data_IF_130257123155
#
_entry.id   IF_130257123155
#
_cell.length_a   1.000
_cell.length_b   1.000
_cell.length_c   1.000
_cell.angle_alpha   90.00
_cell.angle_beta   90.00
_cell.angle_gamma   90.00
#
_symmetry.space_group_name_H-M   'P 1'
#
loop_
_entity.id
_entity.type
_entity.pdbx_description
1 polymer ?
#
# COMPACT_ATOMS: atom_id res chain seq x y z
N UNK A 1 143.51 14.23 13.40
CA UNK A 1 142.18 13.22 13.84
C UNK A 1 140.81 13.95 13.67
N UNK A 2 140.60 15.01 14.36
CA UNK A 2 139.47 15.76 14.40
C UNK A 2 138.68 16.24 13.93
N UNK A 3 139.27 16.77 12.61
CA UNK A 3 138.64 17.00 11.48
C UNK A 3 138.03 16.25 10.13
N UNK A 4 138.74 15.34 10.18
CA UNK A 4 138.45 13.87 9.40
C UNK A 4 137.16 13.16 9.95
N UNK A 5 136.90 13.04 11.12
CA UNK A 5 136.06 12.65 12.23
C UNK A 5 134.83 13.13 11.77
N UNK A 6 134.95 15.21 11.79
CA UNK A 6 133.92 15.89 11.26
C UNK A 6 133.05 15.99 9.74
N UNK A 7 134.10 15.50 8.97
CA UNK A 7 133.92 15.61 7.59
C UNK A 7 133.22 14.47 7.26
N UNK A 8 133.30 12.79 8.20
CA UNK A 8 132.64 11.64 8.04
C UNK A 8 131.30 12.33 8.43
N UNK A 9 130.76 12.63 9.82
CA UNK A 9 129.41 13.45 10.29
C UNK A 9 128.91 13.79 8.92
N UNK A 10 129.41 14.90 8.99
CA UNK A 10 128.60 15.95 7.36
C UNK A 10 128.38 14.94 6.39
N UNK A 11 129.17 13.93 5.77
CA UNK A 11 128.93 13.37 4.93
C UNK A 11 127.84 12.02 5.15
N UNK A 12 127.67 11.55 6.18
CA UNK A 12 126.84 10.64 7.07
C UNK A 12 124.92 11.72 7.06
N UNK A 13 125.09 13.03 7.24
CA UNK A 13 124.07 14.05 7.56
C UNK A 13 123.68 13.89 5.95
N UNK A 14 124.87 14.33 4.82
CA UNK A 14 124.10 14.61 3.83
C UNK A 14 123.65 13.04 2.93
N UNK A 15 123.24 11.73 3.68
CA UNK A 15 123.00 10.90 2.81
C UNK A 15 121.81 10.54 3.56
N UNK A 16 121.74 11.21 4.51
CA UNK A 16 120.25 10.86 5.14
C UNK A 16 118.93 11.81 4.51
N UNK A 17 118.76 12.55 3.20
CA UNK A 17 118.21 13.72 3.27
C UNK A 17 117.57 12.88 1.41
N UNK A 18 117.98 11.65 0.88
CA UNK A 18 117.09 11.32 -0.17
C UNK A 18 116.68 10.05 0.42
N UNK A 19 114.61 10.56 0.74
CA UNK A 19 113.78 10.09 -0.16
C UNK A 19 112.54 9.96 1.07
N UNK A 20 111.27 10.28 0.60
CA UNK A 20 110.25 10.82 -0.83
C UNK A 20 109.63 11.96 -0.83
N UNK A 21 109.85 12.72 -1.44
CA UNK A 21 108.75 13.40 -2.17
C UNK A 21 107.56 13.15 -2.01
N UNK A 22 106.13 13.81 -1.36
CA UNK A 22 104.70 13.62 -1.59
C UNK A 22 104.67 15.34 -1.92
N UNK A 23 104.38 15.65 -3.40
CA UNK A 23 104.11 16.91 -3.61
C UNK A 23 102.47 16.79 -3.85
N UNK A 24 102.04 17.47 -3.05
CA UNK A 24 100.71 18.16 -3.40
C UNK A 24 99.29 17.69 -4.29
N UNK A 25 98.50 17.77 -3.43
CA UNK A 25 97.17 18.21 -4.14
C UNK A 25 96.60 19.35 -3.42
N UNK A 26 97.29 21.14 -3.46
CA UNK A 26 96.23 21.83 -3.43
C UNK A 26 94.96 21.82 -4.07
N UNK A 27 93.73 21.67 -4.10
CA UNK A 27 92.70 22.30 -4.59
C UNK A 27 91.35 21.53 -3.69
N UNK A 28 90.56 22.68 -4.19
CA UNK A 28 88.68 22.62 -3.31
C UNK A 28 88.48 22.72 -2.07
N UNK A 29 88.20 24.14 -1.92
CA UNK A 29 87.18 24.67 -1.50
C UNK A 29 85.91 24.52 -2.47
N UNK A 30 85.57 23.22 -2.39
CA UNK A 30 84.08 22.72 -2.76
C UNK A 30 83.40 23.03 -1.67
N UNK A 31 83.16 24.40 -1.53
CA UNK A 31 81.76 25.13 -0.88
C UNK A 31 80.43 24.16 -1.56
N UNK A 32 80.40 22.51 -1.31
CA UNK A 32 78.92 21.79 -0.97
C UNK A 32 78.28 22.80 0.03
N UNK A 33 77.33 23.96 -0.22
CA UNK A 33 76.47 24.27 0.50
C UNK A 33 75.83 23.23 0.53
N UNK A 34 75.54 21.75 1.51
CA UNK A 34 74.66 21.22 1.82
C UNK A 34 73.45 22.04 2.76
N UNK A 35 72.53 22.03 1.58
CA UNK A 35 71.32 22.76 1.88
C UNK A 35 70.03 21.56 2.29
N UNK A 36 70.54 21.79 3.66
CA UNK A 36 69.72 20.65 4.67
C UNK A 36 68.17 20.73 4.87
N UNK A 37 67.02 20.77 3.61
CA UNK A 37 65.61 21.01 4.14
C UNK A 37 65.38 20.48 5.27
N UNK A 38 64.78 21.52 5.83
CA UNK A 38 63.47 20.89 7.43
C UNK A 38 62.21 20.35 6.55
N UNK A 39 61.94 18.92 6.79
CA UNK A 39 60.05 18.93 6.42
C UNK A 39 59.30 18.10 7.24
N UNK A 40 58.46 18.99 8.06
CA UNK A 40 57.39 18.12 9.28
C UNK A 40 55.99 17.92 9.19
N UNK A 41 55.79 17.16 9.40
CA UNK A 41 54.48 16.46 8.38
C UNK A 41 53.97 16.49 7.03
N UNK A 42 55.12 16.32 6.11
CA UNK A 42 55.47 16.73 4.53
C UNK A 42 55.14 17.98 4.18
N UNK A 43 54.96 19.18 5.54
CA UNK A 43 55.56 20.41 4.86
C UNK A 43 56.68 20.77 4.96
N UNK A 44 57.78 21.65 3.81
CA UNK A 44 58.73 22.34 4.09
C UNK A 44 59.12 23.37 4.67
N UNK A 45 59.83 23.39 6.04
CA UNK A 45 59.87 24.38 7.03
C UNK A 45 61.14 25.63 6.33
N UNK A 46 60.86 26.60 6.06
CA UNK A 46 61.69 27.70 5.20
C UNK A 46 61.84 28.28 6.73
N UNK A 47 64.09 28.14 6.57
CA UNK A 47 64.37 28.32 7.59
C UNK A 47 65.35 30.18 7.55
N UNK A 48 65.86 31.04 8.11
CA UNK A 48 66.39 32.20 7.68
C UNK A 48 68.30 32.08 7.95
N UNK A 49 68.81 32.49 7.23
CA UNK A 49 70.21 31.44 6.60
C UNK A 49 70.98 31.60 7.96
N UNK A 50 70.61 32.50 9.38
CA UNK A 50 70.94 32.36 10.20
C UNK A 50 70.53 31.38 11.67
N UNK A 51 69.91 30.60 11.13
CA UNK A 51 68.79 29.31 11.43
C UNK A 51 68.57 28.12 10.89
N UNK A 52 69.33 27.62 9.75
CA UNK A 52 69.32 27.20 8.90
C UNK A 52 70.38 25.57 9.41
N UNK A 53 69.95 24.46 9.11
CA UNK A 53 70.66 23.34 9.82
C UNK A 53 71.84 23.25 9.05
N UNK A 54 73.39 23.02 10.06
CA UNK A 54 74.28 22.95 9.83
C UNK A 54 75.24 21.49 9.78
N UNK A 55 75.71 20.88 8.80
CA UNK A 55 76.67 20.22 8.90
C UNK A 55 78.09 20.61 9.68
N UNK A 56 78.40 20.09 10.54
CA UNK A 56 79.84 20.35 11.75
C UNK A 56 80.33 18.59 11.73
N UNK A 57 81.52 18.22 11.52
CA UNK A 57 81.95 17.57 11.49
C UNK A 57 81.02 15.98 11.49
N UNK A 58 80.64 16.04 10.80
CA UNK A 58 79.74 14.50 10.38
C UNK A 58 78.31 14.75 11.05
N UNK A 59 78.48 15.62 11.89
CA UNK A 59 76.71 15.78 12.36
C UNK A 59 75.95 16.33 11.95
N UNK A 60 74.56 16.44 11.75
CA UNK A 60 73.70 17.65 11.08
C UNK A 60 73.24 18.67 12.71
N UNK A 61 73.47 19.88 12.87
CA UNK A 61 72.89 20.37 13.80
C UNK A 61 71.54 21.02 13.52
N UNK A 62 70.21 20.53 14.32
CA UNK A 62 68.68 21.85 14.07
C UNK A 62 68.22 22.49 14.69
N UNK A 63 68.14 23.29 14.59
CA UNK A 63 67.26 24.32 15.72
C UNK A 63 66.12 23.61 15.97
N UNK A 64 66.29 23.72 17.60
CA UNK A 64 65.50 22.77 18.25
C UNK A 64 63.84 23.74 18.27
N UNK A 65 64.18 24.92 18.64
CA UNK A 65 63.17 25.87 18.40
C UNK A 65 62.27 25.48 17.06
N UNK A 66 63.04 25.68 15.97
CA UNK A 66 62.25 25.57 14.54
C UNK A 66 61.23 23.75 14.63
N UNK A 67 61.79 22.95 14.91
CA UNK A 67 61.65 21.59 14.96
C UNK A 67 60.63 21.67 15.88
N UNK A 68 60.20 22.09 17.21
CA UNK A 68 59.65 21.87 18.13
C UNK A 68 58.07 22.86 17.69
N UNK A 69 58.35 23.85 17.59
CA UNK A 69 57.29 24.98 17.16
C UNK A 69 56.18 24.58 15.93
N UNK A 70 56.91 23.74 15.04
CA UNK A 70 56.42 23.21 13.62
C UNK A 70 55.96 21.76 14.38
N UNK A 71 56.19 21.05 15.21
CA UNK A 71 55.62 20.27 16.11
C UNK A 71 54.38 20.65 17.10
N UNK A 72 53.68 22.30 17.18
CA UNK A 72 53.14 22.54 17.63
C UNK A 72 53.09 22.52 19.08
N UNK A 73 54.63 22.44 19.26
CA UNK A 73 55.02 22.45 20.84
C UNK A 73 55.48 23.93 21.40
N UNK A 74 55.66 24.17 22.31
CA UNK A 74 55.60 26.01 23.09
C UNK A 74 56.99 25.53 23.46
N UNK A 75 58.19 26.10 22.67
CA UNK A 75 59.20 26.43 23.50
C UNK A 75 60.09 27.97 24.24
N UNK A 76 60.46 27.96 25.22
CA UNK A 76 60.68 28.66 26.67
C UNK A 76 62.50 28.73 26.79
N UNK A 77 62.86 29.33 27.11
CA UNK A 77 64.41 29.84 27.13
C UNK A 77 64.26 30.44 29.04
N UNK A 78 65.55 29.27 29.40
CA UNK A 78 65.58 29.91 30.88
C UNK A 78 67.11 30.31 30.83
N UNK A 79 67.19 31.89 30.75
CA UNK A 79 68.43 32.49 30.61
C UNK A 79 69.14 32.05 31.97
N UNK A 80 69.00 32.06 32.94
CA UNK A 80 69.22 31.68 34.39
C UNK A 80 69.93 30.37 34.89
N UNK A 81 69.19 29.25 34.05
CA UNK A 81 69.45 28.00 34.21
C UNK A 81 70.37 27.56 32.75
N UNK A 82 70.03 28.67 31.73
CA UNK A 82 70.95 28.16 30.81
C UNK A 82 70.26 26.82 30.13
N UNK A 83 68.83 26.62 30.40
CA UNK A 83 68.15 25.38 29.88
C UNK A 83 66.90 25.84 28.79
N UNK A 84 66.42 24.91 28.11
CA UNK A 84 65.51 25.10 26.91
C UNK A 84 64.38 24.39 27.56
N UNK A 85 63.26 25.08 27.52
CA UNK A 85 62.04 23.99 28.01
C UNK A 85 60.95 23.77 27.06
N UNK A 86 60.72 22.42 26.85
CA UNK A 86 59.99 22.43 25.67
C UNK A 86 58.81 21.26 26.39
N UNK A 87 57.06 22.40 26.08
CA UNK A 87 55.59 21.99 26.36
C UNK A 87 54.64 21.88 25.40
N UNK A 88 54.26 20.35 25.33
CA UNK A 88 53.31 20.20 24.54
C UNK A 88 52.12 20.34 25.27
N UNK A 89 50.90 20.42 24.32
CA UNK A 89 49.35 20.40 25.31
C UNK A 89 49.33 18.85 25.06
N UNK A 90 49.11 18.17 26.09
CA UNK A 90 48.64 16.75 25.75
C UNK A 90 47.26 17.15 25.38
N UNK A 91 46.70 16.32 24.35
CA UNK A 91 45.36 16.56 23.25
C UNK A 91 44.18 16.05 24.67
N UNK A 92 44.73 15.61 25.70
CA UNK A 92 43.87 14.64 26.56
C UNK A 92 42.50 15.29 27.28
N UNK A 93 42.15 16.53 27.50
CA UNK A 93 41.19 17.32 27.92
C UNK A 93 40.04 17.86 26.73
N UNK A 94 40.44 18.13 25.90
CA UNK A 94 39.05 18.57 24.88
C UNK A 94 38.66 17.50 24.54
N UNK A 95 39.53 16.57 24.05
CA UNK A 95 38.97 15.17 23.09
C UNK A 95 38.39 14.23 24.20
N UNK A 96 38.56 14.12 25.58
CA UNK A 96 37.79 13.38 26.36
C UNK A 96 36.31 14.08 26.53
N UNK A 97 36.17 15.20 26.45
CA UNK A 97 34.84 15.75 26.64
C UNK A 97 34.32 15.44 25.66
N UNK A 98 35.17 15.35 24.00
CA UNK A 98 34.16 15.37 22.87
C UNK A 98 33.72 13.76 22.47
N UNK A 99 34.84 12.86 22.99
CA UNK A 99 34.07 11.72 23.04
C UNK A 99 33.06 11.27 23.78
N UNK A 100 32.78 11.99 25.41
CA UNK A 100 31.81 11.49 26.61
C UNK A 100 30.71 12.04 25.94
N UNK A 101 30.83 13.11 25.24
CA UNK A 101 29.44 13.77 24.23
C UNK A 101 28.85 12.89 23.16
N UNK A 102 30.01 12.08 22.60
CA UNK A 102 29.43 11.18 21.29
C UNK A 102 28.84 9.70 22.23
N UNK A 103 29.34 9.35 23.12
CA UNK A 103 28.94 8.03 23.84
C UNK A 103 27.38 8.80 24.22
N UNK A 104 27.21 9.44 24.80
CA UNK A 104 25.88 10.10 25.38
C UNK A 104 24.87 10.11 24.15
N UNK A 105 25.38 10.57 22.86
CA UNK A 105 24.64 10.60 21.73
C UNK A 105 24.36 9.34 21.24
N UNK A 106 25.53 8.88 21.53
CA UNK A 106 24.98 7.07 20.95
C UNK A 106 24.08 6.31 21.43
N UNK A 107 23.82 6.51 22.62
CA UNK A 107 23.93 5.83 24.13
C UNK A 107 21.99 6.19 23.90
N UNK A 108 22.04 7.55 23.45
CA UNK A 108 20.72 8.36 23.29
C UNK A 108 19.47 7.84 22.01
N UNK A 109 20.41 7.87 20.86
CA UNK A 109 19.66 7.51 20.16
C UNK A 109 19.94 5.68 19.95
N UNK A 110 20.21 4.88 20.54
CA UNK A 110 20.75 3.47 20.70
C UNK A 110 19.49 3.02 21.54
N UNK A 111 18.97 4.35 22.49
CA UNK A 111 17.45 4.24 23.29
C UNK A 111 16.05 4.19 22.54
N UNK A 112 16.32 4.80 21.46
CA UNK A 112 15.25 5.99 20.94
C UNK A 112 15.30 4.88 19.49
N UNK A 113 15.99 3.98 19.15
CA UNK A 113 16.19 2.69 18.37
C UNK A 113 14.99 1.56 19.01
N UNK A 114 15.54 1.01 20.13
CA UNK A 114 14.94 0.11 21.06
C UNK A 114 13.43 0.34 21.44
N UNK A 115 13.43 1.58 21.23
CA UNK A 115 11.89 2.38 21.34
C UNK A 115 11.11 1.69 20.35
N UNK A 116 11.37 2.67 19.19
CA UNK A 116 11.27 2.34 17.92
C UNK A 116 10.73 1.29 17.40
N UNK A 117 11.61 0.47 17.45
CA UNK A 117 11.62 -1.42 17.09
C UNK A 117 10.48 -1.56 18.15
N UNK A 118 10.66 -1.25 19.01
CA UNK A 118 9.35 -2.16 20.37
C UNK A 118 8.08 -1.45 19.94
N UNK A 119 7.92 -0.22 19.76
CA UNK A 119 6.50 0.08 18.92
C UNK A 119 6.32 -0.43 17.67
N UNK A 120 6.95 -0.65 16.74
CA UNK A 120 7.35 -1.45 15.30
C UNK A 120 6.68 -2.91 15.82
N UNK A 121 7.32 -3.40 16.30
CA UNK A 121 6.67 -4.90 16.51
C UNK A 121 5.46 -5.08 17.16
N UNK A 122 4.95 -3.95 18.57
CA UNK A 122 3.50 -3.45 18.88
C UNK A 122 2.59 -3.56 17.77
N UNK A 123 2.59 -2.73 16.97
CA UNK A 123 2.35 -2.34 15.82
C UNK A 123 1.93 -3.43 14.65
N UNK A 124 2.80 -4.17 14.46
CA UNK A 124 2.89 -5.76 13.78
C UNK A 124 1.89 -6.59 14.48
N UNK A 125 2.24 -6.87 15.62
CA UNK A 125 1.22 -7.76 15.98
C UNK A 125 -0.73 -6.85 16.14
N UNK A 126 -0.41 -6.13 16.18
CA UNK A 126 -2.35 -5.31 15.88
C UNK A 126 -2.24 -5.45 14.71
N UNK A 127 -1.63 -5.07 13.58
CA UNK A 127 -2.00 -5.15 12.47
C UNK A 127 -2.32 -6.74 12.48
N UNK A 128 -1.71 -8.00 12.48
CA UNK A 128 -1.56 -9.15 12.30
C UNK A 128 -3.10 -9.90 12.96
N UNK A 129 -3.45 -9.18 14.27
CA UNK A 129 -4.26 -9.59 14.82
C UNK A 129 -6.16 -8.96 13.87
N UNK A 130 -5.80 -7.63 13.66
CA UNK A 130 -6.87 -6.88 12.54
C UNK A 130 -7.29 -7.57 11.46
N UNK A 131 -5.88 -8.29 10.89
CA UNK A 131 -6.55 -9.35 9.70
C UNK A 131 -6.72 -10.52 10.15
N UNK A 132 -6.91 -10.96 11.52
CA UNK A 132 -7.56 -12.26 11.22
C UNK A 132 -9.17 -12.44 11.85
N UNK A 133 -9.50 -11.30 12.68
CA UNK A 133 -10.99 -11.09 12.73
C UNK A 133 -11.62 -11.21 11.85
N UNK A 134 -11.33 -10.08 10.56
CA UNK A 134 -11.65 -10.03 9.41
C UNK A 134 -11.83 -10.91 7.86
N UNK A 135 -10.61 -12.05 8.26
CA UNK A 135 -10.69 -12.88 7.62
C UNK A 135 -10.79 -14.26 7.80
N UNK A 136 -11.76 -14.15 9.65
CA UNK A 136 -12.78 -15.61 9.91
C UNK A 136 -13.64 -14.92 9.67
N UNK A 137 -14.82 -14.13 9.75
CA UNK A 137 -15.83 -13.80 9.74
C UNK A 137 -16.37 -13.92 8.11
N UNK A 138 -15.54 -13.52 7.22
CA UNK A 138 -16.20 -13.74 5.87
C UNK A 138 -16.21 -15.34 5.51
N UNK A 139 -14.75 -16.00 6.02
CA UNK A 139 -14.33 -17.15 5.77
C UNK A 139 -15.34 -18.26 6.26
N UNK A 140 -15.90 -18.04 7.39
CA UNK A 140 -16.96 -18.68 8.04
C UNK A 140 -18.36 -18.80 7.20
N UNK A 141 -18.33 -17.32 6.76
CA UNK A 141 -19.67 -17.35 5.72
C UNK A 141 -19.52 -18.15 4.28
N UNK A 142 -18.34 -17.81 4.20
CA UNK A 142 -18.25 -18.85 2.76
C UNK A 142 -18.09 -20.26 2.56
N UNK A 143 -18.37 -21.03 4.08
CA UNK A 143 -18.33 -22.19 4.73
C UNK A 143 -19.80 -22.65 4.53
N UNK A 144 -20.37 -21.57 5.33
CA UNK A 144 -21.72 -22.12 5.58
C UNK A 144 -22.54 -21.20 4.38
N UNK A 145 -22.50 -20.23 3.10
CA UNK A 145 -22.62 -20.00 2.29
C UNK A 145 -22.71 -21.61 1.44
N UNK A 146 -21.46 -21.90 0.98
CA UNK A 146 -21.40 -23.39 0.18
C UNK A 146 -22.34 -24.40 0.81
N UNK A 147 -22.57 -24.60 1.83
CA UNK A 147 -23.12 -25.91 2.89
C UNK A 147 -24.64 -25.26 2.10
N UNK A 148 -24.99 -24.17 2.41
CA UNK A 148 -26.18 -24.14 2.58
C UNK A 148 -27.06 -23.73 0.82
N UNK A 149 -26.45 -23.66 0.09
CA UNK A 149 -26.19 -23.12 -1.15
C UNK A 149 -25.52 -24.08 -2.49
N UNK A 150 -25.50 -25.08 -1.82
CA UNK A 150 -24.44 -26.12 -2.71
C UNK A 150 -25.01 -26.70 -4.13
N UNK A 151 -26.42 -26.37 -3.85
CA UNK A 151 -27.02 -26.42 -5.51
C UNK A 151 -27.99 -25.44 -5.93
N UNK A 152 -28.00 -25.09 -6.90
CA UNK A 152 -29.32 -24.35 -7.85
C UNK A 152 -30.32 -25.53 -8.68
N UNK A 153 -31.13 -25.69 -7.59
CA UNK A 153 -31.94 -26.30 -8.62
C UNK A 153 -31.29 -28.47 -8.96
N UNK A 154 -31.06 -28.29 -9.84
CA UNK A 154 -29.90 -29.41 -10.42
C UNK A 154 -28.68 -29.49 -10.66
N UNK A 155 -28.42 -28.40 -10.73
CA UNK A 155 -27.20 -27.93 -11.02
C UNK A 155 -26.48 -27.76 -9.62
N UNK A 156 -25.01 -28.15 -9.80
CA UNK A 156 -24.02 -28.48 -8.19
C UNK A 156 -23.59 -27.15 -8.88
N UNK A 157 -23.72 -26.58 -7.49
CA UNK A 157 -22.44 -25.21 -7.46
C UNK A 157 -21.14 -26.06 -6.84
N UNK A 158 -20.07 -25.79 -7.32
CA UNK A 158 -18.46 -26.19 -7.08
C UNK A 158 -17.77 -25.52 -6.43
N UNK A 159 -18.11 -24.18 -5.98
CA UNK A 159 -17.10 -23.21 -5.14
C UNK A 159 -18.20 -21.64 -4.84
N UNK A 160 -18.25 -21.42 -3.78
CA UNK A 160 -18.67 -19.45 -3.66
C UNK A 160 -17.85 -19.02 -2.56
N UNK A 161 -17.03 -17.84 -3.35
CA UNK A 161 -16.62 -17.35 -2.51
C UNK A 161 -16.67 -16.18 -2.23
N UNK A 162 -16.42 -15.39 -1.15
CA UNK A 162 -16.53 -14.33 -0.65
C UNK A 162 -15.34 -13.05 -0.24
N UNK A 163 -15.12 -11.82 -1.41
CA UNK A 163 -13.30 -11.29 -1.25
C UNK A 163 -14.40 -9.28 -0.54
N UNK A 164 -13.70 -8.67 -0.37
CA UNK A 164 -14.09 -7.56 0.37
C UNK A 164 -13.88 -7.04 1.60
N UNK A 165 -15.20 -6.56 2.58
CA UNK A 165 -15.13 -6.40 3.77
C UNK A 165 -16.46 -6.52 4.19
N UNK A 166 -17.06 -5.85 5.43
CA UNK A 166 -18.25 -6.27 6.18
C UNK A 166 -19.35 -5.02 5.74
N UNK A 167 -19.20 -4.28 4.98
CA UNK A 167 -19.54 -2.88 4.31
C UNK A 167 -19.98 -3.11 2.40
N UNK A 168 -18.82 -4.06 1.62
CA UNK A 168 -18.83 -3.97 0.15
C UNK A 168 -18.18 -5.55 0.15
N UNK A 169 -19.43 -6.32 -0.36
CA UNK A 169 -19.03 -7.66 -0.07
C UNK A 169 -19.26 -8.17 -1.92
N UNK A 170 -17.99 -8.43 -2.42
CA UNK A 170 -17.69 -9.38 -3.28
C UNK A 170 -18.08 -10.83 -3.63
N UNK A 171 -19.08 -11.15 -4.31
CA UNK A 171 -19.69 -12.75 -4.46
C UNK A 171 -19.00 -13.19 -5.92
N UNK A 172 -18.24 -14.84 -5.65
CA UNK A 172 -18.01 -15.48 -6.79
C UNK A 172 -18.72 -16.67 -6.65
N UNK A 173 -19.66 -17.23 -7.46
CA UNK A 173 -19.91 -18.26 -7.60
C UNK A 173 -19.71 -19.28 -8.85
N UNK A 174 -19.48 -20.19 -8.69
CA UNK A 174 -18.86 -21.14 -9.45
C UNK A 174 -19.72 -22.68 -9.94
N UNK A 175 -20.34 -22.36 -11.05
CA UNK A 175 -20.56 -23.97 -11.40
C UNK A 175 -19.76 -24.56 -12.94
N UNK A 176 -19.82 -26.11 -12.90
CA UNK A 176 -19.08 -26.81 -14.02
C UNK A 176 -20.08 -26.86 -14.68
N UNK A 177 -19.85 -26.50 -16.71
CA UNK A 177 -21.19 -26.86 -17.17
C UNK A 177 -20.60 -27.44 -18.23
N UNK A 178 -19.24 -28.33 -18.06
CA UNK A 178 -18.93 -29.39 -19.16
C UNK A 178 -19.62 -30.39 -18.10
N UNK A 179 -20.68 -30.72 -17.18
CA UNK A 179 -20.98 -31.38 -16.56
C UNK A 179 -22.47 -31.35 -16.51
N UNK A 180 -22.58 -30.11 -16.43
CA UNK A 180 -24.10 -29.36 -16.04
C UNK A 180 -24.48 -28.62 -16.83
N UNK A 181 -24.38 -28.51 -18.34
CA UNK A 181 -24.63 -28.07 -19.36
C UNK A 181 -26.58 -27.71 -19.91
N UNK A 182 -26.71 -28.99 -19.76
CA UNK A 182 -28.73 -29.67 -20.25
C UNK A 182 -29.40 -29.68 -18.71
N UNK A 183 -28.63 -29.19 -17.84
CA UNK A 183 -29.37 -28.67 -16.61
C UNK A 183 -29.87 -27.44 -16.28
N UNK A 184 -28.36 -26.53 -16.71
CA UNK A 184 -28.37 -25.29 -16.92
C UNK A 184 -29.47 -24.86 -17.86
N UNK A 185 -28.97 -24.82 -19.17
CA UNK A 185 -30.15 -24.70 -19.94
C UNK A 185 -31.55 -24.93 -19.90
N UNK A 186 -31.84 -25.38 -18.54
CA UNK A 186 -33.31 -25.83 -18.44
C UNK A 186 -33.87 -24.52 -17.10
N UNK A 187 -32.92 -24.32 -16.56
CA UNK A 187 -33.13 -23.09 -15.41
C UNK A 187 -33.90 -21.95 -16.03
N UNK A 188 -35.11 -21.69 -15.19
CA UNK A 188 -35.39 -20.28 -15.60
C UNK A 188 -34.74 -19.02 -15.06
N UNK A 189 -34.97 -17.93 -15.71
CA UNK A 189 -34.40 -16.09 -15.01
C UNK A 189 -34.65 -16.67 -13.39
N UNK A 190 -36.02 -16.59 -13.38
CA UNK A 190 -36.17 -16.52 -11.70
C UNK A 190 -36.04 -17.67 -10.98
N UNK A 191 -35.16 -18.55 -11.46
CA UNK A 191 -34.92 -19.86 -10.51
C UNK A 191 -33.49 -19.06 -10.07
N UNK A 192 -32.71 -18.80 -11.37
CA UNK A 192 -31.45 -17.80 -11.08
C UNK A 192 -31.30 -17.16 -10.25
N UNK A 193 -32.25 -16.25 -10.31
CA UNK A 193 -32.75 -15.24 -9.71
C UNK A 193 -33.14 -15.29 -8.14
N UNK A 194 -33.79 -16.33 -7.12
CA UNK A 194 -34.03 -16.39 -6.67
C UNK A 194 -33.53 -17.08 -5.33
N UNK A 195 -32.11 -17.90 -6.48
CA UNK A 195 -30.89 -18.58 -5.94
C UNK A 195 -29.88 -17.24 -5.53
N UNK A 196 -29.94 -16.72 -6.27
CA UNK A 196 -28.76 -15.50 -5.97
C UNK A 196 -29.22 -14.31 -4.72
N UNK A 197 -30.58 -14.40 -4.83
CA UNK A 197 -31.07 -13.53 -3.51
C UNK A 197 -31.08 -13.98 -2.41
N UNK A 198 -31.61 -15.30 -2.24
CA UNK A 198 -31.34 -16.32 -1.33
C UNK A 198 -29.64 -16.16 -0.75
N UNK A 199 -28.65 -15.96 -1.48
CA UNK A 199 -27.18 -15.96 -1.22
C UNK A 199 -27.02 -14.69 -0.62
N UNK A 200 -27.33 -13.59 -1.59
CA UNK A 200 -27.57 -12.30 -1.54
C UNK A 200 -27.92 -11.82 0.58
N UNK A 201 -29.54 -12.11 0.69
CA UNK A 201 -30.10 -12.15 1.94
C UNK A 201 -28.81 -13.17 2.90
N UNK A 202 -28.60 -14.23 2.48
CA UNK A 202 -27.83 -14.71 3.96
C UNK A 202 -26.29 -13.85 4.54
N UNK A 203 -25.63 -13.11 2.97
CA UNK A 203 -24.63 -12.47 3.69
C UNK A 203 -25.40 -10.96 4.15
N UNK A 204 -26.62 -10.42 3.86
CA UNK A 204 -26.80 -9.11 4.47
C UNK A 204 -27.57 -9.54 5.90
N UNK A 205 -28.04 -11.11 6.23
CA UNK A 205 -28.21 -10.90 7.53
C UNK A 205 -27.09 -11.64 8.36
N UNK A 206 -26.03 -11.83 7.98
CA UNK A 206 -25.26 -12.14 8.86
C UNK A 206 -24.09 -10.91 9.20
N UNK A 207 -24.05 -10.24 8.44
CA UNK A 207 -23.24 -8.49 8.20
C UNK A 207 -23.70 -7.85 8.48
N UNK A 208 -25.09 -6.99 7.87
CA UNK A 208 -25.71 -6.00 7.93
C UNK A 208 -26.63 -6.07 6.75
N UNK A 209 -28.09 -5.53 6.91
CA UNK A 209 -28.87 -4.61 5.89
C UNK A 209 -28.42 -3.94 4.37
N UNK A 210 -27.43 -2.49 5.51
CA UNK A 210 -26.53 -1.93 4.57
C UNK A 210 -25.72 -2.46 3.77
N UNK A 211 -24.84 -3.72 4.07
CA UNK A 211 -23.69 -4.29 3.39
C UNK A 211 -24.09 -4.23 2.00
N UNK A 212 -23.31 -3.39 0.81
CA UNK A 212 -23.33 -3.81 -0.41
C UNK A 212 -22.94 -5.25 -0.85
N UNK A 213 -23.38 -5.70 -1.88
CA UNK A 213 -23.55 -7.47 -2.18
C UNK A 213 -23.48 -6.99 -3.93
N UNK A 214 -22.23 -7.49 -4.48
CA UNK A 214 -22.10 -7.54 -5.98
C UNK A 214 -21.46 -8.89 -5.72
N UNK A 215 -21.98 -9.22 -7.59
CA UNK A 215 -21.26 -10.99 -7.95
C UNK A 215 -21.38 -11.17 -9.09
N UNK A 216 -21.02 -12.38 -9.21
CA UNK A 216 -21.17 -13.14 -10.83
C UNK A 216 -21.37 -14.52 -10.75
N UNK A 217 -21.94 -14.94 -11.26
CA UNK A 217 -21.91 -16.68 -11.31
C UNK A 217 -20.98 -17.01 -12.76
N UNK A 218 -19.99 -18.19 -12.54
CA UNK A 218 -19.28 -18.18 -13.74
C UNK A 218 -19.13 -19.90 -13.94
N UNK A 219 -18.96 -19.99 -15.27
CA UNK A 219 -18.70 -21.50 -15.74
C UNK A 219 -16.70 -21.54 -15.56
N UNK A 220 -16.77 -22.42 -14.33
CA UNK A 220 -15.26 -22.71 -14.13
C UNK A 220 -14.14 -23.50 -15.18
N UNK A 221 -15.18 -24.29 -16.31
CA UNK A 221 -14.71 -24.56 -17.30
C UNK A 221 -13.96 -23.34 -18.51
N UNK A 222 -14.89 -23.15 -18.58
CA UNK A 222 -15.15 -21.65 -19.75
C UNK A 222 -14.25 -20.50 -19.40
N UNK A 223 -14.99 -20.55 -17.70
CA UNK A 223 -14.25 -18.96 -17.18
C UNK A 223 -15.33 -18.20 -18.11
N UNK A 224 -16.46 -17.88 -18.44
CA UNK A 224 -17.56 -17.36 -18.80
C UNK A 224 -18.14 -17.23 -17.68
N UNK A 225 -18.54 -15.65 -18.09
CA UNK A 225 -19.61 -15.29 -16.69
C UNK A 225 -20.80 -15.19 -17.15
N UNK A 226 -21.60 -16.10 -16.63
CA UNK A 226 -23.17 -16.64 -17.07
C UNK A 226 -24.05 -15.39 -16.20
N UNK A 227 -24.07 -14.60 -15.72
CA UNK A 227 -24.87 -13.69 -14.44
C UNK A 227 -23.51 -12.88 -13.50
N UNK A 228 -24.26 -11.99 -13.69
CA UNK A 228 -23.50 -10.66 -12.82
C UNK A 228 -25.09 -10.01 -11.97
N UNK A 229 -24.77 -9.63 -10.95
CA UNK A 229 -25.81 -9.43 -9.57
C UNK A 229 -25.14 -8.18 -8.97
N UNK A 230 -26.03 -7.20 -8.49
CA UNK A 230 -25.67 -6.21 -7.73
C UNK A 230 -26.97 -5.60 -6.58
N UNK A 231 -27.04 -5.94 -5.10
CA UNK A 231 -27.85 -5.21 -4.44
C UNK A 231 -27.03 -4.46 -3.32
N UNK A 232 -27.35 -2.57 -3.48
CA UNK A 232 -26.97 -1.43 -3.00
C UNK A 232 -27.59 -1.53 -1.67
N UNK A 233 -26.97 -2.47 -0.49
CA UNK A 233 -27.52 -2.42 0.42
C UNK A 233 -29.37 -2.43 0.43
N UNK A 234 -30.23 -1.64 0.81
CA UNK A 234 -31.47 -1.94 0.76
C UNK A 234 -32.28 -1.20 -0.64
N UNK A 235 -31.24 -0.80 -1.39
CA UNK A 235 -31.71 -0.60 -3.06
C UNK A 235 -32.30 -2.25 -3.90
N UNK A 236 -32.89 -1.86 -4.57
CA UNK A 236 -33.58 -3.02 -5.84
C UNK A 236 -32.48 -3.71 -5.81
N UNK A 237 -32.71 -5.11 -5.99
CA UNK A 237 -31.98 -6.07 -6.14
C UNK A 237 -31.51 -6.13 -7.87
N UNK A 238 -30.74 -6.07 -8.37
CA UNK A 238 -30.65 -5.96 -10.39
C UNK A 238 -29.42 -6.96 -10.44
N UNK A 239 -29.61 -7.46 -11.60
CA UNK A 239 -29.20 -8.72 -12.41
C UNK A 239 -29.39 -8.77 -13.79
N UNK A 240 -28.15 -9.61 -14.08
CA UNK A 240 -27.92 -9.72 -16.01
C UNK A 240 -27.15 -10.34 -16.16
N UNK A 241 -28.53 -11.40 -17.15
CA UNK A 241 -27.30 -12.76 -18.02
C UNK A 241 -26.88 -12.56 -18.94
N UNK A 242 -25.62 -13.47 -19.29
CA UNK A 242 -24.95 -13.46 -20.27
C UNK A 242 -24.38 -14.78 -20.47
N UNK A 243 -25.35 -15.80 -20.65
CA UNK A 243 -25.15 -17.04 -20.74
C UNK A 243 -26.35 -17.41 -21.78
N UNK A 244 -26.33 -16.45 -23.03
CA UNK A 244 -27.20 -16.76 -24.22
C UNK A 244 -26.29 -18.19 -25.08
N UNK A 245 -25.16 -18.47 -24.97
CA UNK A 245 -24.33 -19.23 -25.10
C UNK A 245 -25.19 -20.47 -24.90
N UNK A 246 -25.68 -20.85 -23.56
CA UNK A 246 -26.04 -22.02 -23.19
C UNK A 246 -27.69 -22.08 -23.36
N UNK A 247 -28.15 -20.46 -22.78
CA UNK A 247 -29.91 -20.51 -22.70
C UNK A 247 -30.51 -20.17 -24.24
N UNK A 248 -29.49 -19.87 -24.94
CA UNK A 248 -30.37 -19.64 -26.13
C UNK A 248 -30.29 -17.60 -25.85
N UNK A 249 -30.51 -17.22 -27.30
CA UNK A 249 -30.51 -16.17 -27.32
C UNK A 249 -32.04 -15.93 -27.91
N UNK A 250 -32.81 -15.98 -26.83
CA UNK A 250 -34.71 -16.10 -26.77
C UNK A 250 -35.07 -14.69 -27.06
N UNK A 251 -36.33 -14.59 -27.74
CA UNK A 251 -36.77 -13.58 -27.78
C UNK A 251 -37.66 -13.25 -26.16
N UNK A 252 -36.90 -13.16 -25.25
CA UNK A 252 -36.98 -13.73 -23.77
C UNK A 252 -36.67 -11.94 -23.36
N UNK A 253 -36.84 -10.95 -23.79
CA UNK A 253 -36.36 -9.75 -22.77
C UNK A 253 -37.98 -9.05 -21.96
N UNK A 254 -38.62 -9.24 -22.48
CA UNK A 254 -40.04 -8.93 -21.83
C UNK A 254 -40.43 -9.87 -20.59
N UNK A 255 -40.45 -11.48 -20.49
CA UNK A 255 -40.36 -12.32 -19.82
C UNK A 255 -39.68 -12.50 -18.91
N UNK A 256 -38.22 -12.26 -19.22
CA UNK A 256 -37.15 -11.63 -17.95
C UNK A 256 -37.14 -10.92 -17.74
N UNK A 257 -37.97 -9.60 -18.15
CA UNK A 257 -37.87 -8.57 -17.19
C UNK A 257 -39.24 -8.94 -16.23
N UNK A 258 -40.01 -9.22 -17.01
CA UNK A 258 -41.38 -9.55 -15.40
C UNK A 258 -41.06 -10.32 -14.58
N UNK A 259 -40.17 -11.92 -14.54
CA UNK A 259 -39.51 -12.57 -13.51
C UNK A 259 -38.76 -11.66 -12.73
N UNK A 260 -38.09 -10.80 -13.37
CA UNK A 260 -36.84 -10.21 -12.54
C UNK A 260 -37.92 -8.83 -12.25
N UNK A 261 -38.74 -8.62 -12.33
CA UNK A 261 -39.57 -7.38 -11.49
C UNK A 261 -40.08 -8.19 -10.11
N UNK A 262 -40.63 -9.34 -10.53
CA UNK A 262 -40.83 -10.08 -9.46
C UNK A 262 -40.55 -10.54 -8.32
N UNK A 263 -40.79 -10.42 -6.76
CA UNK A 263 -40.31 -10.65 -6.07
C UNK A 263 -39.42 -8.89 -5.23
N UNK A 264 -39.83 -7.79 -6.09
CA UNK A 264 -38.71 -6.80 -5.68
C UNK A 264 -39.64 -6.27 -4.85
N UNK A 265 -39.06 -5.28 -4.17
CA UNK A 265 -39.79 -4.56 -2.36
C UNK A 265 -39.59 -3.11 -3.09
N UNK A 266 -40.97 -2.36 -2.88
CA UNK A 266 -41.08 -0.81 -3.19
C UNK A 266 -42.02 -0.83 -1.81
N UNK A 267 -41.53 0.72 -1.68
CA UNK A 267 -42.01 1.40 -0.47
C UNK A 267 -43.63 2.68 -1.05
N UNK A 268 -44.37 2.79 -0.14
CA UNK A 268 -45.28 3.69 0.03
C UNK A 268 -45.17 4.11 1.27
N UNK A 269 -44.75 5.31 1.72
CA UNK A 269 -44.06 5.65 2.40
C UNK A 269 -43.61 4.57 3.75
N UNK A 270 -44.65 4.40 4.90
CA UNK A 270 -44.07 3.43 5.97
C UNK A 270 -44.17 2.22 5.41
N UNK A 271 -45.08 1.70 4.57
CA UNK A 271 -45.84 0.13 3.90
C UNK A 271 -44.47 -0.26 2.73
N UNK A 272 -44.16 -1.42 3.44
CA UNK A 272 -43.26 -1.81 2.04
C UNK A 272 -44.66 -2.92 1.43
N UNK A 273 -43.94 -3.08 0.16
CA UNK A 273 -44.53 -3.64 -1.19
C UNK A 273 -44.24 -4.64 -1.92
N UNK A 274 -44.24 -5.98 -1.77
CA UNK A 274 -43.53 -6.90 -2.77
C UNK A 274 -44.20 -7.05 -4.31
N UNK A 275 -43.65 -7.08 -5.50
CA UNK A 275 -44.41 -7.08 -6.79
C UNK A 275 -44.86 -8.40 -6.63
N UNK A 276 -45.69 -9.15 -6.62
CA UNK A 276 -46.28 -10.49 -6.85
C UNK A 276 -46.43 -11.34 -8.03
N UNK A 277 -46.71 -10.60 -9.12
CA UNK A 277 -46.76 -10.95 -10.14
C UNK A 277 -46.61 -9.47 -11.18
N UNK A 278 -46.10 -9.64 -12.42
CA UNK A 278 -46.15 -8.62 -13.43
C UNK A 278 -46.23 -9.47 -14.63
N UNK A 279 -47.18 -8.58 -16.05
CA UNK A 279 -47.41 -8.95 -17.30
C UNK A 279 -47.76 -7.97 -18.29
N UNK A 280 -46.89 -8.00 -19.04
CA UNK A 280 -46.59 -6.85 -20.36
C UNK A 280 -47.59 -8.06 -20.99
N UNK A 281 -48.59 -6.49 -22.18
CA UNK A 281 -49.50 -7.01 -22.88
C UNK A 281 -49.13 -6.00 -24.22
N UNK A 282 -49.58 -6.61 -25.18
CA UNK A 282 -49.35 -6.01 -26.92
C UNK A 282 -50.26 -4.87 -26.74
N UNK A 283 -50.48 -4.43 -25.87
CA UNK A 283 -50.81 -2.91 -26.16
C UNK A 283 -50.05 -1.55 -25.27
N UNK A 284 -49.20 -2.21 -24.78
CA UNK A 284 -47.86 -1.95 -24.63
C UNK A 284 -47.99 -0.96 -22.69
N UNK A 285 -49.17 -2.32 -22.18
CA UNK A 285 -49.10 -1.72 -20.74
C UNK A 285 -48.56 -3.16 -20.26
N UNK A 286 -48.30 -2.74 -18.58
CA UNK A 286 -47.86 -3.54 -17.90
C UNK A 286 -48.86 -3.68 -16.80
N UNK A 287 -48.83 -5.03 -16.41
CA UNK A 287 -50.14 -4.90 -15.24
C UNK A 287 -48.80 -4.97 -14.05
N UNK A 288 -49.28 -4.89 -12.30
CA UNK A 288 -48.20 -4.95 -11.66
C UNK A 288 -48.93 -5.70 -10.12
N UNK A 289 -48.95 -6.86 -9.66
CA UNK A 289 -49.92 -6.87 -8.32
C UNK A 289 -48.89 -6.47 -7.62
N UNK A 290 -48.88 -5.91 -6.42
CA UNK A 290 -47.95 -5.64 -5.16
C UNK A 290 -48.87 -5.96 -4.18
N UNK A 291 -47.98 -6.94 -3.28
CA UNK A 291 -48.81 -7.07 -2.28
C UNK A 291 -48.00 -6.85 -1.04
N UNK A 292 -48.64 -6.41 0.09
CA UNK A 292 -47.96 -5.39 1.01
C UNK A 292 -47.49 -6.80 2.18
N UNK A 293 -46.15 -6.59 2.49
CA UNK A 293 -45.31 -7.44 3.23
C UNK A 293 -45.63 -7.80 5.31
N UNK A 294 -46.32 -6.25 5.50
CA UNK A 294 -47.03 -6.22 6.78
C UNK A 294 -48.07 -6.50 6.86
N UNK A 295 -49.00 -7.20 7.90
CA UNK A 295 -49.93 -7.65 8.29
C UNK A 295 -50.76 -5.94 8.73
N UNK A 296 -50.39 -4.83 8.65
CA UNK A 296 -50.52 -3.65 9.36
C UNK A 296 -51.08 -3.07 8.15
N UNK A 297 -50.45 -3.01 6.33
CA UNK A 297 -50.96 -1.90 5.72
C UNK A 297 -52.44 -1.68 5.18
N UNK A 298 -53.14 -2.26 5.43
CA UNK A 298 -54.69 -1.74 5.20
C UNK A 298 -54.85 -0.79 6.18
N UNK A 299 -54.45 -0.76 7.29
CA UNK A 299 -54.74 0.20 8.25
C UNK A 299 -54.26 1.63 7.79
N UNK A 300 -52.67 1.22 7.43
CA UNK A 300 -51.67 2.34 7.42
C UNK A 300 -52.07 3.38 6.40
N UNK A 301 -52.30 2.66 5.23
CA UNK A 301 -52.84 2.52 4.15
C UNK A 301 -54.31 3.97 3.43
N UNK A 302 -54.73 3.72 5.04
CA UNK A 302 -56.18 4.36 5.01
C UNK A 302 -56.32 5.56 5.80
N UNK A 303 -54.67 5.66 6.51
CA UNK A 303 -54.45 6.33 7.32
C UNK A 303 -52.87 8.06 5.94
N UNK A 304 -52.86 7.38 5.02
CA UNK A 304 -52.12 7.94 3.68
C UNK A 304 -53.04 9.01 3.28
N UNK A 305 -51.91 10.61 3.19
CA UNK A 305 -52.97 10.94 2.43
C UNK A 305 -52.65 11.04 0.68
N UNK A 306 -53.53 11.20 0.37
CA UNK A 306 -53.46 11.04 -1.17
C UNK A 306 -52.37 11.39 -1.96
N UNK A 307 -51.83 12.98 -1.22
CA UNK A 307 -50.41 12.99 -2.04
C UNK A 307 -49.21 11.99 -1.36
N UNK A 308 -49.34 11.23 -0.81
CA UNK A 308 -48.39 10.46 -0.20
C UNK A 308 -48.42 8.62 -0.90
N UNK A 309 -49.58 8.34 -1.45
CA UNK A 309 -50.07 7.24 -2.00
C UNK A 309 -49.47 7.56 -3.48
N UNK A 310 -50.23 8.75 -4.01
CA UNK A 310 -49.83 9.61 -5.23
C UNK A 310 -48.47 9.35 -6.10
N UNK A 311 -47.59 9.61 -4.70
CA UNK A 311 -45.86 9.87 -5.08
C UNK A 311 -45.26 8.53 -5.15
N UNK A 312 -45.36 7.55 -4.18
CA UNK A 312 -45.36 6.69 -3.92
C UNK A 312 -45.35 5.60 -4.87
N UNK A 313 -46.64 5.71 -5.51
CA UNK A 313 -47.37 4.78 -7.07
C UNK A 313 -46.98 5.37 -7.96
N UNK A 314 -46.37 6.25 -8.60
CA UNK A 314 -45.77 7.27 -9.42
C UNK A 314 -44.62 6.53 -9.80
N UNK A 315 -43.57 6.37 -8.08
CA UNK A 315 -41.81 6.52 -8.05
C UNK A 315 -41.96 4.54 -9.00
N UNK A 316 -43.01 3.62 -8.08
CA UNK A 316 -42.87 2.60 -8.70
C UNK A 316 -43.03 2.60 -10.05
N UNK A 317 -44.47 3.18 -10.42
CA UNK A 317 -45.13 3.04 -12.19
C UNK A 317 -43.63 3.60 -12.62
N UNK A 318 -42.96 4.35 -12.42
CA UNK A 318 -41.99 4.92 -13.58
C UNK A 318 -41.01 3.85 -13.12
N UNK A 319 -40.40 3.31 -12.04
CA UNK A 319 -39.43 2.18 -12.25
C UNK A 319 -39.30 1.22 -12.65
N UNK A 320 -40.76 0.39 -12.77
CA UNK A 320 -41.20 -0.43 -13.73
C UNK A 320 -41.08 -0.55 -15.46
N UNK A 321 -41.44 0.88 -15.52
CA UNK A 321 -41.93 1.23 -17.04
C UNK A 321 -39.88 1.54 -17.68
N UNK A 322 -39.17 1.89 -16.74
CA UNK A 322 -38.11 2.03 -17.08
C UNK A 322 -36.88 1.03 -17.01
N UNK A 323 -37.52 -0.47 -16.12
CA UNK A 323 -37.18 -1.34 -16.48
C UNK A 323 -37.03 -2.43 -17.42
N UNK A 324 -38.52 -1.92 -18.06
CA UNK A 324 -38.85 -2.46 -19.28
C UNK A 324 -38.13 -1.77 -20.74
N UNK A 325 -37.74 -0.69 -20.45
CA UNK A 325 -36.78 0.12 -21.59
C UNK A 325 -35.38 -0.28 -21.62
N UNK A 326 -34.58 -0.11 -20.29
CA UNK A 326 -33.86 -0.84 -20.29
C UNK A 326 -33.10 -1.54 -20.17
N UNK A 327 -33.84 -2.96 -19.68
CA UNK A 327 -33.44 -4.31 -19.98
C UNK A 327 -34.04 -4.81 -21.25
N UNK A 328 -35.21 -4.52 -21.61
CA UNK A 328 -35.51 -5.27 -23.00
C UNK A 328 -36.31 -4.14 -24.22
N UNK A 329 -35.64 -2.85 -24.14
CA UNK A 329 -35.65 -2.11 -25.19
C UNK A 329 -37.28 -1.51 -25.77
N UNK A 330 -38.18 -2.19 -24.78
CA UNK A 330 -39.88 -1.90 -24.81
C UNK A 330 -40.17 -0.80 -23.95
N UNK A 331 -40.99 0.15 -25.01
CA UNK A 331 -41.34 1.26 -24.58
C UNK A 331 -42.90 1.27 -24.22
N UNK A 332 -43.03 1.31 -22.54
CA UNK A 332 -44.24 1.01 -22.19
C UNK A 332 -45.36 2.64 -22.15
N UNK A 333 -46.31 2.45 -22.31
CA UNK A 333 -47.23 3.41 -22.64
C UNK A 333 -47.89 3.43 -21.04
N UNK A 334 -48.57 2.41 -20.30
CA UNK A 334 -49.35 2.56 -19.05
C UNK A 334 -48.55 1.20 -18.16
N UNK A 335 -48.55 1.86 -17.12
CA UNK A 335 -48.48 0.97 -15.65
C UNK A 335 -49.45 0.79 -15.18
N UNK A 336 -50.17 -0.15 -14.49
CA UNK A 336 -51.31 -0.42 -13.99
C UNK A 336 -51.20 -1.12 -12.98
N UNK A 337 -50.96 -0.50 -11.62
CA UNK A 337 -50.96 -1.10 -10.58
C UNK A 337 -51.62 -1.32 -9.23
N UNK A 338 -51.84 -2.80 -8.87
CA UNK A 338 -52.60 -3.28 -8.03
C UNK A 338 -52.36 -3.36 -6.82
N UNK A 339 -52.11 -2.80 -5.65
CA UNK A 339 -51.80 -2.77 -3.94
C UNK A 339 -52.75 -3.99 -3.05
N UNK A 340 -52.30 -4.59 -2.60
CA UNK A 340 -53.01 -6.27 -1.83
C UNK A 340 -52.59 -5.80 -0.59
N UNK A 341 -53.72 -6.25 0.89
CA UNK A 341 -53.00 -6.50 1.36
C UNK A 341 -52.33 -8.01 1.95
N UNK A 342 -51.60 -8.53 3.08
CA UNK A 342 -51.52 -9.63 3.58
C UNK A 342 -52.26 -10.83 3.52
N UNK A 343 -53.47 -10.59 3.26
CA UNK A 343 -54.72 -11.34 2.85
C UNK A 343 -54.72 -11.41 1.76
N UNK A 344 -54.19 -10.81 0.81
CA UNK A 344 -54.28 -10.89 -0.47
C UNK A 344 -55.74 -10.32 -0.95
N UNK A 345 -56.29 -9.19 -0.05
CA UNK A 345 -57.50 -8.41 -0.38
C UNK A 345 -56.71 -6.96 -0.94
N UNK A 346 -57.33 -6.81 -1.99
CA UNK A 346 -57.08 -4.97 -2.26
C UNK A 346 -57.26 -3.98 -1.35
N UNK A 347 -56.29 -3.25 -1.35
CA UNK A 347 -56.37 -2.28 -0.72
C UNK A 347 -57.52 -1.07 -1.11
N UNK A 348 -58.14 -0.63 0.52
CA UNK A 348 -59.28 0.64 -0.23
C UNK A 348 -58.73 1.53 -1.11
N UNK A 349 -59.05 1.58 -2.60
CA UNK A 349 -58.77 2.56 -2.99
C UNK A 349 -57.22 2.34 -3.73
N UNK A 350 -56.88 1.20 -4.10
CA UNK A 350 -55.73 0.46 -4.21
C UNK A 350 -55.25 0.28 -5.78
N UNK A 351 -56.05 0.76 -6.64
CA UNK A 351 -56.03 0.46 -8.08
C UNK A 351 -55.51 1.82 -8.59
N UNK A 352 -54.39 1.95 -9.38
CA UNK A 352 -54.30 2.50 -10.31
C UNK A 352 -53.47 2.53 -11.81
N UNK A 353 -53.55 3.98 -12.67
CA UNK A 353 -53.15 3.69 -13.63
C UNK A 353 -52.38 4.60 -13.95
N UNK A 354 -50.78 4.30 -14.42
CA UNK A 354 -49.80 5.90 -14.47
C UNK A 354 -49.60 5.78 -15.61
N UNK A 355 -49.51 6.82 -16.77
CA UNK A 355 -48.82 7.14 -17.78
C UNK A 355 -47.90 7.54 -18.03
N UNK A 356 -46.93 7.04 -18.42
CA UNK A 356 -45.34 7.32 -18.49
C UNK A 356 -44.96 8.29 -19.23
N UNK A 357 -45.78 8.58 -20.58
CA UNK A 357 -45.31 10.12 -20.79
C UNK A 357 -45.85 11.17 -21.18
N UNK A 358 -47.00 11.31 -19.88
CA UNK A 358 -47.77 12.04 -19.57
C UNK A 358 -47.32 12.85 -18.03
N UNK A 359 -46.65 11.19 -17.34
CA UNK A 359 -46.13 11.19 -15.78
C UNK A 359 -47.41 11.24 -15.10
N UNK A 360 -48.34 11.16 -15.30
CA UNK A 360 -49.64 11.17 -14.95
C UNK A 360 -49.86 9.66 -14.23
N UNK A 361 -50.64 10.27 -13.24
CA UNK A 361 -51.51 8.54 -12.41
C UNK A 361 -53.17 9.42 -12.29
N UNK A 362 -53.54 7.84 -12.57
CA UNK A 362 -55.36 7.72 -12.47
C UNK A 362 -55.51 7.04 -11.85
N UNK A 363 -56.43 6.91 -10.91
CA UNK A 363 -56.98 5.65 -10.18
C UNK A 363 -58.15 4.91 -11.00
N UNK A 364 -58.33 3.72 -10.60
CA UNK A 364 -59.16 2.79 -11.62
C UNK A 364 -60.13 1.95 -10.96
#
# INVERSE_FOLDING_TARGET
>A
MKKKIVAVLLILCVLLLVTLTAEAASTGQTNISQVVKLIVNGKTINTAASESPVVYKGRTFVPIRIVAEALNLKVDWDSKLKTVKITGKTDSEADSSLLAQKDKTIQDLTAQLTQKNSTIQSMQAEIDTLKKQNNTDLGDLEDDLFSDYDYLENVKIDEIRLDGDEDDVTVKIEVNLDSYDTKWSKLSDSEIKSYIKNVVDKIQDELSDDTKVSGKIIDNDSNDTLVTFTKNGTSTFSLSYKDEDYRGDLESDIEDVEDNLEGDNFWVDDIEFEINTVTYYDDDTVKVVLGAVTSSAASKWDDLTSSKIESGVKAIGKEVADTFEDDADVSIDYVQLTFKDNDNSTLTDGSYKYNVNSKSLTKI
#
